data_IF_903383478336
#
_entry.id   IF_903383478336
#
_cell.length_a   1.000
_cell.length_b   1.000
_cell.length_c   1.000
_cell.angle_alpha   90.00
_cell.angle_beta   90.00
_cell.angle_gamma   90.00
#
_symmetry.space_group_name_H-M   'P 1'
#
loop_
_entity.id
_entity.type
_entity.pdbx_description
1 polymer ?
#
# COMPACT_ATOMS: atom_id res chain seq x y z
N UNK A 1 -9.20 20.53 41.76
CA UNK A 1 -10.20 19.64 41.47
C UNK A 1 -9.67 19.28 39.92
N UNK A 2 -9.33 19.73 39.37
CA UNK A 2 -8.45 20.13 38.02
C UNK A 2 -8.01 18.43 37.44
N UNK A 3 -6.67 18.17 38.57
CA UNK A 3 -5.91 17.13 38.32
C UNK A 3 -6.73 15.71 38.70
N UNK A 4 -7.35 15.85 39.35
CA UNK A 4 -8.72 14.62 39.69
C UNK A 4 -9.32 13.95 38.95
N UNK A 5 -9.76 15.70 37.81
CA UNK A 5 -10.59 15.20 37.07
C UNK A 5 -9.63 14.48 35.87
N UNK A 6 -8.16 15.52 35.27
CA UNK A 6 -7.71 14.62 34.25
C UNK A 6 -7.21 13.55 34.70
N UNK A 7 -7.05 12.67 35.71
CA UNK A 7 -6.51 11.34 36.12
C UNK A 7 -7.49 10.13 36.08
N UNK A 8 -8.81 11.15 36.34
CA UNK A 8 -9.88 10.16 35.88
C UNK A 8 -10.22 9.86 34.48
N UNK A 9 -10.10 10.72 33.37
CA UNK A 9 -10.63 10.89 32.05
C UNK A 9 -9.10 10.14 31.30
N UNK A 10 -7.98 10.45 31.83
CA UNK A 10 -7.14 9.26 31.07
C UNK A 10 -7.29 7.96 31.75
N UNK A 11 -7.11 7.50 32.80
CA UNK A 11 -7.40 5.92 33.22
C UNK A 11 -9.02 5.39 32.84
N UNK A 12 -9.75 5.96 32.33
CA UNK A 12 -11.06 5.60 32.00
C UNK A 12 -11.12 5.18 30.43
N UNK A 13 -10.27 6.29 29.54
CA UNK A 13 -9.27 6.02 28.16
C UNK A 13 -8.68 4.75 28.00
N UNK A 14 -7.38 4.65 28.69
CA UNK A 14 -6.98 3.41 29.03
C UNK A 14 -7.63 1.88 29.58
N UNK A 15 -8.74 2.16 30.07
CA UNK A 15 -9.40 0.79 30.85
C UNK A 15 -10.00 0.30 29.24
N UNK A 16 -11.08 1.67 28.78
CA UNK A 16 -11.92 1.38 27.17
C UNK A 16 -10.81 0.70 26.61
N UNK A 17 -9.51 1.48 25.99
CA UNK A 17 -8.87 1.19 25.03
C UNK A 17 -8.44 -0.43 25.26
N UNK A 18 -7.71 -1.08 26.50
CA UNK A 18 -7.39 -2.45 26.77
C UNK A 18 -8.73 -3.36 27.05
N UNK A 19 -10.26 -3.07 27.00
CA UNK A 19 -10.94 -3.73 26.64
C UNK A 19 -11.26 -4.07 25.42
N UNK A 20 -11.42 -2.65 24.40
CA UNK A 20 -10.95 -2.85 23.15
C UNK A 20 -10.10 -3.87 22.66
N UNK A 21 -9.21 -3.99 22.60
CA UNK A 21 -8.27 -4.98 22.65
C UNK A 21 -8.04 -6.22 22.78
N UNK A 22 -8.60 -6.48 23.99
CA UNK A 22 -8.57 -7.32 24.35
C UNK A 22 -10.15 -8.48 23.86
N UNK A 23 -10.91 -7.48 23.73
CA UNK A 23 -12.12 -8.25 22.54
C UNK A 23 -11.87 -8.38 21.15
N UNK A 24 -11.14 -7.84 20.63
CA UNK A 24 -10.40 -7.10 19.30
C UNK A 24 -9.31 -8.77 19.18
N UNK A 25 -8.52 -8.97 20.04
CA UNK A 25 -7.47 -10.10 20.40
C UNK A 25 -8.56 -11.58 20.32
N UNK A 26 -9.70 -11.38 21.74
CA UNK A 26 -10.13 -12.10 21.19
C UNK A 26 -11.18 -12.70 20.40
N UNK A 27 -11.38 -11.65 19.58
CA UNK A 27 -12.69 -12.36 18.48
C UNK A 27 -11.67 -13.27 17.26
N UNK A 28 -10.05 -12.51 17.41
CA UNK A 28 -9.28 -13.29 15.84
C UNK A 28 -8.96 -14.06 16.87
N UNK A 29 -8.68 -14.55 18.12
CA UNK A 29 -8.32 -16.06 18.50
C UNK A 29 -9.30 -16.65 18.45
N UNK A 30 -10.55 -16.55 18.66
CA UNK A 30 -11.77 -17.30 18.64
C UNK A 30 -12.22 -17.51 16.76
N UNK A 31 -12.14 -17.03 16.09
CA UNK A 31 -12.18 -16.67 14.86
C UNK A 31 -11.17 -17.73 13.92
N UNK A 32 -10.10 -17.77 14.41
CA UNK A 32 -9.01 -18.84 14.49
C UNK A 32 -9.38 -20.33 14.64
N UNK A 33 -9.22 -20.19 15.94
CA UNK A 33 -10.23 -21.41 16.69
C UNK A 33 -11.06 -21.72 16.39
N UNK A 34 -11.93 -21.08 15.83
CA UNK A 34 -13.32 -21.72 15.44
C UNK A 34 -12.76 -22.29 13.90
N UNK A 35 -11.98 -21.82 12.68
CA UNK A 35 -11.59 -22.19 11.52
C UNK A 35 -10.86 -22.88 11.96
N UNK A 36 -9.98 -23.47 13.02
CA UNK A 36 -9.27 -24.75 13.15
C UNK A 36 -10.34 -25.79 13.88
N UNK A 37 -11.11 -25.62 14.83
CA UNK A 37 -11.68 -27.08 15.32
C UNK A 37 -12.98 -27.53 14.13
N UNK A 38 -13.32 -26.50 12.79
CA UNK A 38 -14.32 -26.82 12.28
C UNK A 38 -13.93 -27.70 10.36
N UNK A 39 -12.29 -27.54 11.08
CA UNK A 39 -11.26 -28.74 9.47
C UNK A 39 -10.98 -29.47 10.17
N UNK A 40 -10.65 -29.97 12.07
CA UNK A 40 -9.84 -31.14 12.23
C UNK A 40 -10.74 -32.47 11.97
N UNK A 41 -12.22 -32.46 11.57
CA UNK A 41 -12.98 -33.50 11.51
C UNK A 41 -12.79 -34.19 9.93
N UNK A 42 -11.83 -34.25 8.99
CA UNK A 42 -11.96 -35.38 8.56
C UNK A 42 -10.58 -35.27 7.43
N UNK A 43 -9.34 -34.76 8.07
CA UNK A 43 -8.01 -35.04 7.56
C UNK A 43 -6.79 -35.61 8.47
N UNK A 44 -6.23 -36.94 7.86
CA UNK A 44 -5.18 -37.51 9.03
C UNK A 44 -4.11 -36.25 9.33
N UNK A 45 -3.04 -37.29 10.09
CA UNK A 45 -2.19 -36.22 10.76
C UNK A 45 -1.27 -35.42 9.72
N UNK A 46 -0.97 -35.83 8.81
CA UNK A 46 -0.57 -35.32 7.17
C UNK A 46 -0.84 -33.56 6.54
N UNK A 47 -2.22 -34.08 6.72
CA UNK A 47 -3.08 -33.29 5.84
C UNK A 47 -3.31 -32.04 6.96
N UNK A 48 -3.16 -31.96 8.02
CA UNK A 48 -2.81 -31.01 9.25
C UNK A 48 -2.01 -30.21 9.39
N UNK A 49 -0.94 -30.99 8.92
CA UNK A 49 0.67 -30.62 8.66
C UNK A 49 0.71 -29.51 8.09
N UNK A 50 0.14 -30.33 6.65
CA UNK A 50 0.35 -29.31 5.29
C UNK A 50 -0.69 -27.95 5.25
N UNK A 51 -1.64 -28.14 5.77
CA UNK A 51 -2.27 -27.31 6.01
C UNK A 51 -2.12 -25.78 7.11
N UNK A 52 -1.15 -26.47 8.37
CA UNK A 52 -0.55 -25.80 8.87
C UNK A 52 0.00 -24.89 8.36
N UNK A 53 1.60 -25.26 7.49
CA UNK A 53 2.13 -25.03 7.05
C UNK A 53 1.83 -23.44 5.79
N UNK A 54 1.14 -24.38 5.47
CA UNK A 54 -0.14 -23.00 3.99
C UNK A 54 -0.26 -22.05 4.47
N UNK A 55 -0.70 -22.18 5.90
CA UNK A 55 -1.24 -20.46 7.03
C UNK A 55 -0.25 -20.03 6.94
N UNK A 56 0.71 -20.69 7.53
CA UNK A 56 2.28 -20.19 8.05
C UNK A 56 2.43 -18.69 6.87
N UNK A 57 2.57 -19.80 5.77
CA UNK A 57 3.19 -19.48 4.60
C UNK A 57 2.42 -18.02 4.03
N UNK A 58 1.15 -18.37 4.25
CA UNK A 58 0.23 -17.39 3.83
C UNK A 58 0.43 -16.02 4.17
N UNK A 59 0.77 -16.31 5.78
CA UNK A 59 0.28 -15.47 6.70
C UNK A 59 1.59 -14.43 6.25
N UNK A 60 2.96 -15.02 6.60
CA UNK A 60 4.13 -14.29 5.83
C UNK A 60 4.45 -14.00 4.42
N UNK A 61 3.70 -13.99 3.44
CA UNK A 61 3.56 -13.70 2.37
C UNK A 61 2.63 -12.02 2.49
N UNK A 62 1.64 -12.41 3.28
CA UNK A 62 1.10 -11.30 3.67
C UNK A 62 1.65 -9.79 4.23
N UNK A 63 2.41 -10.44 5.28
CA UNK A 63 3.23 -9.33 6.17
C UNK A 63 4.37 -9.14 5.33
N UNK A 64 5.07 -9.70 4.52
CA UNK A 64 6.27 -9.45 3.42
C UNK A 64 5.71 -8.82 2.80
N UNK A 65 4.50 -9.05 1.86
CA UNK A 65 4.52 -8.16 1.03
C UNK A 65 3.73 -6.78 1.26
N UNK A 66 2.86 -6.72 2.06
CA UNK A 66 2.80 -5.33 2.93
C UNK A 66 3.92 -4.34 3.04
N UNK A 67 4.84 -5.51 3.60
CA UNK A 67 5.86 -4.33 4.29
C UNK A 67 6.17 -3.56 3.05
N UNK A 68 6.79 -4.38 2.24
CA UNK A 68 7.17 -3.76 0.53
C UNK A 68 6.56 -2.71 0.61
N UNK A 69 4.64 -3.09 0.42
CA UNK A 69 4.19 -2.55 -0.17
C UNK A 69 3.89 -0.72 0.44
N UNK A 70 4.13 -0.80 1.35
CA UNK A 70 4.17 0.41 2.71
C UNK A 70 5.49 0.78 2.57
N UNK A 71 6.27 0.57 1.99
CA UNK A 71 7.91 0.81 2.06
C UNK A 71 8.48 1.30 0.47
N UNK A 72 7.33 1.17 0.15
CA UNK A 72 7.24 1.72 -1.42
C UNK A 72 6.47 2.78 -1.44
N UNK A 73 5.60 2.55 -1.40
CA UNK A 73 3.95 2.96 -1.63
C UNK A 73 3.14 2.54 -2.86
N UNK A 74 4.03 1.20 -3.22
CA UNK A 74 3.49 0.72 -4.71
C UNK A 74 2.12 -0.08 -4.83
N UNK A 75 1.98 -0.51 -4.06
CA UNK A 75 0.91 -1.86 -3.79
C UNK A 75 1.61 -2.95 -3.36
N UNK A 76 0.93 -3.68 -2.99
CA UNK A 76 1.72 -5.24 -2.82
C UNK A 76 1.91 -6.22 -3.95
N UNK A 77 1.02 -5.52 -5.32
CA UNK A 77 1.20 -6.98 -6.54
C UNK A 77 2.68 -7.03 -6.92
N UNK A 78 3.64 -6.08 -6.70
CA UNK A 78 4.78 -6.42 -6.85
C UNK A 78 6.02 -7.55 -6.38
N UNK A 79 4.73 -7.89 -5.13
CA UNK A 79 5.34 -9.17 -4.37
C UNK A 79 4.32 -10.19 -4.64
N UNK A 80 2.80 -10.11 -4.71
CA UNK A 80 2.16 -11.11 -4.93
C UNK A 80 1.97 -11.50 -6.04
N UNK A 81 1.85 -10.91 -7.44
CA UNK A 81 1.62 -11.36 -8.80
C UNK A 81 2.87 -12.19 -9.44
N UNK A 82 3.96 -12.43 -8.87
CA UNK A 82 5.24 -12.64 -9.12
C UNK A 82 4.64 -14.05 -8.52
N UNK A 83 4.60 -14.24 -7.20
CA UNK A 83 4.43 -15.42 -6.24
C UNK A 83 2.77 -16.15 -6.52
N UNK A 84 1.86 -15.68 -7.07
CA UNK A 84 0.45 -16.28 -7.74
C UNK A 84 0.92 -16.74 -9.08
N UNK A 85 1.60 -16.32 -9.76
CA UNK A 85 1.52 -16.91 -10.95
C UNK A 85 2.82 -18.21 -10.98
N UNK A 86 3.91 -17.94 -9.80
CA UNK A 86 4.30 -19.44 -9.75
C UNK A 86 3.48 -20.30 -8.84
N UNK A 87 2.39 -20.09 -8.43
CA UNK A 87 1.74 -20.96 -7.60
C UNK A 87 0.72 -21.65 -9.20
N UNK A 88 0.13 -21.06 -9.90
CA UNK A 88 -0.20 -21.57 -11.03
C UNK A 88 -1.57 -20.75 -10.91
N UNK A 89 -2.01 -19.39 -10.15
CA UNK A 89 -3.11 -18.77 -10.20
C UNK A 89 -3.06 -18.41 -11.76
N UNK A 90 -4.64 -18.20 -12.03
CA UNK A 90 -4.69 -17.47 -13.12
C UNK A 90 -5.07 -16.13 -13.52
N UNK A 91 -4.56 -15.45 -14.54
CA UNK A 91 -4.51 -13.78 -14.12
C UNK A 91 -5.74 -13.39 -13.38
N UNK A 92 -7.24 -13.97 -12.99
CA UNK A 92 -8.36 -13.55 -12.82
C UNK A 92 -8.01 -13.57 -11.18
N UNK A 93 -7.54 -14.75 -10.96
CA UNK A 93 -7.23 -15.56 -9.47
C UNK A 93 -6.01 -14.15 -8.95
N UNK A 94 -5.37 -13.85 -9.63
CA UNK A 94 -3.96 -13.48 -9.14
C UNK A 94 -4.12 -11.88 -8.91
N UNK A 95 -4.52 -11.73 -9.98
CA UNK A 95 -5.25 -9.88 -9.66
C UNK A 95 -6.69 -9.55 -8.55
N UNK A 96 -6.90 -10.51 -8.63
CA UNK A 96 -8.45 -9.83 -7.06
C UNK A 96 -7.85 -10.64 -6.21
N UNK A 97 -7.12 -12.01 -6.04
CA UNK A 97 -6.72 -12.13 -4.71
C UNK A 97 -5.88 -11.09 -4.09
N UNK A 98 -4.79 -10.18 -5.17
CA UNK A 98 -3.67 -9.43 -4.79
C UNK A 98 -4.50 -7.99 -4.37
N UNK A 99 -5.82 -7.55 -4.81
CA UNK A 99 -6.36 -6.84 -5.20
C UNK A 99 -7.26 -7.21 -3.14
N UNK A 100 -7.47 -8.06 -3.00
CA UNK A 100 -8.17 -8.60 -1.63
C UNK A 100 -7.45 -8.34 -0.84
N UNK A 101 -5.73 -9.07 -0.54
CA UNK A 101 -4.90 -8.92 0.44
C UNK A 101 -4.71 -7.24 0.45
N UNK A 102 -3.90 -6.74 -0.18
CA UNK A 102 -3.95 -5.24 -0.34
C UNK A 102 -4.77 -4.56 0.61
N UNK A 103 -5.90 -4.55 0.45
CA UNK A 103 -7.30 -3.97 0.43
C UNK A 103 -7.00 -3.71 2.40
N UNK A 104 -6.03 -4.67 3.23
CA UNK A 104 -6.34 -5.22 4.40
C UNK A 104 -4.60 -4.09 4.61
N UNK A 105 -3.46 -4.67 4.13
CA UNK A 105 -2.18 -4.11 4.43
C UNK A 105 -1.97 -2.47 3.85
N UNK A 106 -2.69 -2.04 2.85
CA UNK A 106 -2.68 -0.49 2.48
C UNK A 106 -3.55 0.06 3.36
N UNK A 107 -4.62 0.06 3.60
CA UNK A 107 -5.77 0.36 4.35
C UNK A 107 -5.40 0.82 6.05
N UNK A 108 -4.39 -0.33 6.19
CA UNK A 108 -3.38 -0.42 7.46
C UNK A 108 -2.39 1.16 7.80
N UNK A 109 -1.74 0.79 6.36
CA UNK A 109 -0.69 1.66 6.56
C UNK A 109 -1.18 3.30 5.99
N UNK A 110 -2.40 2.96 5.42
CA UNK A 110 -3.40 4.68 5.40
C UNK A 110 -3.49 5.04 6.18
N UNK A 111 -4.19 4.54 7.41
CA UNK A 111 -4.47 4.79 9.03
C UNK A 111 -3.37 5.29 9.53
N UNK A 112 -2.19 4.60 9.31
CA UNK A 112 -1.16 4.93 10.33
C UNK A 112 -0.28 6.14 9.94
N UNK A 113 -0.46 6.43 8.53
CA UNK A 113 0.10 7.84 8.03
C UNK A 113 -1.13 8.94 7.99
N UNK A 114 -2.39 8.97 7.75
CA UNK A 114 -3.54 9.95 8.35
C UNK A 114 -3.41 10.20 9.47
N UNK A 115 -2.98 9.00 10.85
CA UNK A 115 -2.69 9.46 11.74
C UNK A 115 -1.84 10.36 12.37
N UNK A 116 -0.70 9.78 11.95
CA UNK A 116 0.65 10.43 11.75
C UNK A 116 0.21 12.22 11.37
N UNK A 117 -0.34 12.37 9.81
CA UNK A 117 -0.47 13.59 10.00
C UNK A 117 -1.42 14.18 10.44
N UNK A 118 -2.48 14.08 10.83
CA UNK A 118 -3.27 14.40 11.87
C UNK A 118 -2.61 14.85 13.62
N UNK A 119 -1.66 14.27 13.84
CA UNK A 119 -0.64 14.27 14.62
C UNK A 119 0.48 15.19 14.96
N UNK A 120 1.02 15.73 13.44
CA UNK A 120 1.66 16.53 12.90
C UNK A 120 1.11 17.46 12.53
N UNK A 121 0.02 18.08 12.78
CA UNK A 121 -0.91 19.03 12.73
C UNK A 121 -1.25 19.54 13.89
N UNK A 122 -1.79 18.42 14.88
CA UNK A 122 -2.22 19.00 15.93
C UNK A 122 -0.91 19.67 16.59
N UNK A 123 0.41 19.07 16.74
CA UNK A 123 1.59 19.40 17.36
C UNK A 123 1.75 20.51 16.94
N UNK A 124 1.23 21.04 15.38
CA UNK A 124 2.15 22.74 15.19
C UNK A 124 1.30 23.86 15.35
N UNK A 125 -0.14 23.60 16.37
CA UNK A 125 -0.54 24.59 16.54
C UNK A 125 -0.25 25.38 18.05
N UNK A 126 0.86 24.61 18.61
CA UNK A 126 1.47 25.22 19.86
C UNK A 126 2.68 25.24 19.87
N UNK A 127 2.73 26.94 19.05
CA UNK A 127 4.18 27.86 19.05
C UNK A 127 5.17 27.69 18.53
N UNK A 128 5.43 26.11 17.86
CA UNK A 128 6.98 26.06 17.65
C UNK A 128 6.96 26.20 15.78
N UNK A 129 6.72 26.87 14.88
CA UNK A 129 7.83 26.79 14.01
C UNK A 129 7.13 26.83 12.73
N UNK A 130 7.09 28.01 11.56
CA UNK A 130 6.36 27.92 10.81
C UNK A 130 6.96 26.86 9.65
N UNK A 131 7.93 25.97 9.21
CA UNK A 131 8.66 25.14 8.62
C UNK A 131 8.30 23.82 8.47
N UNK A 132 7.38 23.47 9.34
CA UNK A 132 7.08 21.65 10.34
C UNK A 132 5.42 21.69 9.43
N UNK A 133 4.82 23.32 9.51
CA UNK A 133 3.32 23.41 8.81
C UNK A 133 3.85 22.87 7.38
N UNK A 134 4.92 23.86 6.75
CA UNK A 134 4.91 23.98 5.32
C UNK A 134 5.02 22.61 4.63
N UNK A 135 5.51 21.73 5.58
CA UNK A 135 5.94 20.36 4.83
C UNK A 135 4.44 19.41 4.14
N UNK A 136 3.66 19.50 5.31
CA UNK A 136 2.21 18.16 5.29
C UNK A 136 1.35 19.39 4.50
N UNK A 137 1.15 20.67 3.85
CA UNK A 137 0.10 20.73 3.76
C UNK A 137 -0.13 20.26 1.82
N UNK A 138 0.70 19.82 1.29
CA UNK A 138 0.51 18.96 0.33
C UNK A 138 -0.02 17.60 0.56
N UNK A 139 -0.47 17.41 1.64
CA UNK A 139 -0.83 16.13 2.06
C UNK A 139 -2.23 16.21 1.26
N UNK A 140 -3.19 16.77 1.72
CA UNK A 140 -4.32 16.77 1.64
C UNK A 140 -4.74 16.86 -0.47
N UNK A 141 -4.26 18.47 -0.84
CA UNK A 141 -4.50 18.45 -2.36
C UNK A 141 -3.65 16.99 -3.03
N UNK A 142 -2.85 16.49 -2.70
CA UNK A 142 -2.76 15.02 -3.62
C UNK A 142 -3.20 14.42 -3.50
N UNK A 143 -3.34 13.54 -2.31
CA UNK A 143 -4.24 12.35 -2.22
C UNK A 143 -5.83 12.68 -2.72
N UNK A 144 -6.40 13.80 -2.53
CA UNK A 144 -7.71 14.13 -2.96
C UNK A 144 -7.97 14.20 -4.56
N UNK A 145 -6.88 14.86 -5.14
CA UNK A 145 -6.56 14.78 -6.67
C UNK A 145 -6.19 13.42 -7.13
N UNK A 146 -5.16 13.19 -7.00
CA UNK A 146 -5.04 11.64 -7.37
C UNK A 146 -5.65 10.73 -6.97
N UNK A 147 -6.60 10.53 -5.71
CA UNK A 147 -7.04 9.46 -5.68
C UNK A 147 -8.66 9.37 -6.71
N UNK A 148 -9.27 10.57 -6.68
CA UNK A 148 -10.45 10.68 -7.35
C UNK A 148 -10.17 10.35 -8.96
N UNK A 149 -8.46 10.93 -9.31
CA UNK A 149 -8.41 10.30 -10.98
C UNK A 149 -7.81 9.41 -11.07
N UNK A 150 -7.57 8.45 -10.21
CA UNK A 150 -6.97 7.01 -9.98
C UNK A 150 -8.80 5.82 -9.64
N UNK A 151 -9.57 6.38 -8.92
CA UNK A 151 -10.53 5.97 -9.19
C UNK A 151 -11.19 5.65 -10.96
N UNK A 152 -11.42 7.42 -11.16
CA UNK A 152 -11.82 7.14 -12.28
C UNK A 152 -10.90 6.44 -13.66
N UNK A 153 -9.78 6.37 -13.51
CA UNK A 153 -8.73 5.33 -14.31
C UNK A 153 -9.61 4.10 -14.02
N UNK A 154 -9.41 3.65 -12.72
CA UNK A 154 -9.89 2.07 -12.47
C UNK A 154 -11.18 1.92 -12.89
N UNK A 155 -12.25 2.54 -12.83
CA UNK A 155 -13.68 2.56 -13.47
C UNK A 155 -13.69 2.32 -14.98
N UNK A 156 -12.76 3.51 -15.88
CA UNK A 156 -12.74 3.16 -17.21
C UNK A 156 -12.12 1.70 -17.67
N UNK A 157 -11.11 1.36 -16.95
CA UNK A 157 -9.89 0.08 -16.92
C UNK A 157 -10.95 -1.15 -17.26
N UNK A 158 -11.78 -1.30 -16.10
CA UNK A 158 -13.10 -2.19 -16.54
C UNK A 158 -14.18 -2.15 -16.66
N UNK A 159 -14.81 -0.53 -16.85
CA UNK A 159 -16.06 -0.18 -17.78
C UNK A 159 -15.95 -0.16 -19.32
N UNK A 160 -14.69 0.53 -19.71
CA UNK A 160 -14.57 0.71 -21.13
C UNK A 160 -13.91 -0.56 -22.12
N UNK A 161 -14.20 -0.66 -23.18
CA UNK A 161 -13.46 -1.23 -24.16
C UNK A 161 -11.69 -1.85 -24.13
N UNK A 162 -11.58 -1.63 -23.02
CA UNK A 162 -10.74 -1.75 -22.68
C UNK A 162 -9.78 -3.13 -22.13
N UNK A 163 -9.10 -3.88 -23.00
CA UNK A 163 -8.40 -4.89 -22.86
C UNK A 163 -6.96 -4.76 -22.62
N UNK A 164 -6.30 -5.24 -21.55
CA UNK A 164 -5.14 -5.13 -21.57
C UNK A 164 -4.13 -5.82 -22.62
N UNK A 165 -3.14 -4.90 -23.54
CA UNK A 165 -2.86 -5.23 -24.57
C UNK A 165 -1.95 -6.72 -24.71
N UNK A 166 -1.36 -7.35 -23.88
CA UNK A 166 -0.09 -8.57 -23.45
C UNK A 166 -1.10 -9.23 -21.63
N UNK A 167 -0.10 -10.20 -21.73
CA UNK A 167 -0.15 -11.28 -20.53
C UNK A 167 -0.44 -11.08 -19.43
N UNK A 168 -0.64 -10.66 -18.21
CA UNK A 168 -0.57 -10.10 -16.83
C UNK A 168 0.79 -10.09 -16.22
N UNK A 169 1.69 -11.43 -16.44
CA UNK A 169 3.40 -11.40 -16.08
C UNK A 169 3.92 -10.39 -17.17
N UNK A 170 3.70 -10.47 -18.46
CA UNK A 170 4.27 -10.09 -19.57
C UNK A 170 4.87 -8.50 -19.33
N UNK A 171 2.85 -7.91 -18.71
CA UNK A 171 3.43 -6.24 -18.36
C UNK A 171 3.27 -5.63 -17.61
N UNK A 172 3.41 -6.50 -16.33
CA UNK A 172 4.01 -6.79 -15.07
C UNK A 172 5.32 -6.71 -15.03
N UNK A 173 6.28 -7.57 -16.18
CA UNK A 173 7.37 -7.34 -16.00
C UNK A 173 8.09 -6.68 -16.89
N UNK A 174 7.54 -5.60 -17.73
CA UNK A 174 7.60 -4.29 -18.88
C UNK A 174 7.71 -3.33 -17.90
N UNK A 175 6.63 -3.45 -17.37
CA UNK A 175 6.46 -2.50 -16.32
C UNK A 175 7.45 -2.12 -15.17
N UNK A 176 7.94 -2.84 -14.25
CA UNK A 176 8.59 -3.46 -13.48
C UNK A 176 9.77 -3.22 -13.93
N UNK A 177 10.49 -3.47 -14.71
CA UNK A 177 11.52 -3.01 -15.24
C UNK A 177 12.03 -1.82 -15.42
N UNK A 178 11.25 -1.24 -16.51
CA UNK A 178 10.98 0.24 -16.79
C UNK A 178 11.03 1.23 -15.45
N UNK A 179 10.27 0.80 -14.47
CA UNK A 179 10.22 1.42 -13.68
C UNK A 179 11.13 1.32 -12.14
N UNK A 180 11.80 0.28 -12.15
CA UNK A 180 13.11 -0.38 -11.18
C UNK A 180 14.41 0.51 -11.95
N UNK A 181 14.27 0.50 -13.30
CA UNK A 181 15.23 0.94 -13.89
C UNK A 181 15.39 3.05 -13.83
N UNK A 182 14.54 3.00 -13.89
CA UNK A 182 14.15 4.41 -14.36
C UNK A 182 14.30 5.10 -12.65
N UNK A 183 14.13 4.62 -11.65
CA UNK A 183 14.44 5.03 -10.21
C UNK A 183 15.70 5.06 -9.91
N UNK A 184 16.51 3.52 -10.90
CA UNK A 184 18.27 3.10 -10.61
C UNK A 184 18.96 4.70 -11.33
N UNK A 185 18.15 4.80 -12.39
CA UNK A 185 18.52 6.13 -12.58
C UNK A 185 18.84 7.37 -12.40
N UNK A 186 17.82 7.80 -11.99
CA UNK A 186 17.13 8.81 -10.72
C UNK A 186 18.30 8.84 -9.94
N UNK A 187 18.41 7.97 -8.95
CA UNK A 187 19.30 7.59 -8.07
C UNK A 187 20.68 7.77 -7.96
N UNK A 188 21.08 7.68 -9.46
CA UNK A 188 22.41 8.06 -10.15
C UNK A 188 22.71 9.10 -10.27
N UNK A 189 21.74 9.84 -11.08
CA UNK A 189 21.70 11.50 -11.63
C UNK A 189 21.65 12.32 -10.40
N UNK A 190 20.57 12.28 -9.02
CA UNK A 190 20.72 12.86 -8.37
C UNK A 190 21.98 12.64 -7.04
N UNK A 191 22.74 11.89 -7.27
CA UNK A 191 24.17 11.75 -6.77
C UNK A 191 24.53 12.65 -7.04
N UNK A 192 25.13 12.88 -8.28
CA UNK A 192 25.81 14.15 -9.35
C UNK A 192 25.16 15.42 -9.10
N UNK A 193 23.92 15.90 -8.78
CA UNK A 193 23.24 17.05 -8.75
C UNK A 193 23.38 17.28 -7.22
N UNK A 194 23.63 16.58 -6.34
CA UNK A 194 23.82 16.84 -4.85
C UNK A 194 24.28 17.59 -4.24
N UNK A 195 25.61 18.19 -5.19
CA UNK A 195 26.55 19.22 -4.82
C UNK A 195 26.13 20.65 -5.49
N UNK A 196 25.47 20.96 -6.09
CA UNK A 196 25.13 22.05 -7.09
C UNK A 196 23.77 22.71 -6.43
N UNK A 197 22.91 22.49 -5.40
CA UNK A 197 21.64 22.80 -5.43
C UNK A 197 21.13 22.12 -3.79
N UNK A 198 21.50 23.10 -3.05
CA UNK A 198 21.14 23.02 -1.69
C UNK A 198 20.22 23.65 -2.05
N UNK A 199 18.56 22.92 -1.68
CA UNK A 199 17.57 22.41 -1.28
C UNK A 199 16.80 23.98 -0.99
N UNK A 200 16.01 24.91 -1.84
CA UNK A 200 15.03 25.88 -1.51
C UNK A 200 13.68 24.32 -1.43
N UNK A 201 13.59 24.39 -0.70
CA UNK A 201 12.28 23.40 -0.49
C UNK A 201 10.86 24.26 -1.12
N UNK A 202 10.13 23.27 -2.01
CA UNK A 202 8.99 24.12 -2.90
C UNK A 202 7.99 24.30 -1.74
N UNK A 203 7.44 26.08 -1.77
CA UNK A 203 6.50 26.91 -1.02
C UNK A 203 5.08 26.21 -1.68
N UNK A 204 4.90 25.28 -1.59
CA UNK A 204 3.39 24.43 -1.96
C UNK A 204 3.41 24.11 -3.46
N UNK A 205 2.56 23.31 -3.78
CA UNK A 205 2.20 22.82 -5.42
C UNK A 205 2.13 24.03 -6.30
N UNK A 206 2.19 23.76 -7.56
CA UNK A 206 2.68 24.74 -8.49
C UNK A 206 1.30 24.06 -9.39
N UNK A 207 0.89 25.06 -10.13
CA UNK A 207 -0.13 24.88 -11.26
C UNK A 207 0.07 23.56 -12.26
N UNK A 208 0.97 23.64 -12.39
CA UNK A 208 1.74 22.36 -13.40
C UNK A 208 1.66 21.10 -11.97
N UNK A 209 2.16 20.64 -11.31
CA UNK A 209 1.97 19.87 -10.42
C UNK A 209 0.32 19.43 -10.31
N UNK A 210 -0.45 20.18 -10.48
CA UNK A 210 -1.83 19.59 -10.31
C UNK A 210 -2.39 19.00 -11.42
N UNK A 211 -1.97 19.43 -12.86
CA UNK A 211 -1.73 19.14 -14.24
C UNK A 211 -1.53 17.25 -13.89
N UNK A 212 0.20 17.07 -13.20
CA UNK A 212 0.84 16.07 -13.50
C UNK A 212 -0.11 15.07 -12.59
N UNK A 213 -0.52 15.68 -11.69
CA UNK A 213 -1.09 14.78 -10.58
C UNK A 213 -2.26 13.93 -11.18
N UNK A 214 -3.24 14.88 -11.95
CA UNK A 214 -4.66 14.31 -13.08
C UNK A 214 -4.00 13.33 -13.70
N UNK A 215 -3.21 13.45 -14.43
CA UNK A 215 -2.53 12.22 -14.98
C UNK A 215 -1.73 11.34 -14.71
N UNK A 216 -1.27 11.43 -13.83
CA UNK A 216 -0.39 10.36 -12.84
C UNK A 216 -1.85 9.59 -12.21
N UNK A 217 -2.43 10.28 -11.43
CA UNK A 217 -3.59 9.51 -10.95
C UNK A 217 -4.65 9.08 -11.89
N UNK A 218 -5.29 8.92 -13.24
CA UNK A 218 -5.69 8.93 -14.02
C UNK A 218 -4.91 7.50 -14.93
N UNK A 219 -3.94 7.65 -15.53
CA UNK A 219 -3.32 6.47 -15.80
C UNK A 219 -2.51 5.74 -14.75
N UNK A 220 -2.32 6.30 -13.81
CA UNK A 220 -1.42 5.06 -12.49
C UNK A 220 -3.16 4.12 -12.36
N UNK A 221 -4.03 4.39 -12.19
CA UNK A 221 -5.14 4.31 -12.11
C UNK A 221 -5.22 3.29 -12.98
N UNK A 222 -5.27 3.11 -13.99
CA UNK A 222 -5.64 2.37 -15.72
C UNK A 222 -4.54 1.18 -15.14
N UNK A 223 -2.95 1.56 -15.03
CA UNK A 223 -1.62 0.56 -14.57
C UNK A 223 -2.26 0.43 -13.45
N UNK A 224 -2.72 0.65 -12.43
CA UNK A 224 -3.31 -0.32 -11.30
C UNK A 224 -4.38 -1.35 -11.05
N UNK A 225 -5.42 -1.25 -12.19
CA UNK A 225 -6.60 -1.94 -12.42
C UNK A 225 -5.69 -3.28 -13.38
N UNK A 226 -4.89 -3.10 -13.89
CA UNK A 226 -4.31 -3.94 -14.67
C UNK A 226 -3.13 -4.57 -14.09
N UNK A 227 -2.46 -3.98 -13.36
CA UNK A 227 -1.18 -5.12 -12.77
C UNK A 227 -1.47 -4.46 -10.93
N UNK A 228 -2.07 -4.24 -10.74
CA UNK A 228 -2.41 -4.46 -8.91
C UNK A 228 -1.54 -3.49 -8.20
N UNK A 229 -0.41 -2.77 -9.01
CA UNK A 229 0.24 -1.87 -9.00
C UNK A 229 0.44 -0.49 -9.71
N UNK A 230 0.81 0.57 -9.75
CA UNK A 230 0.78 1.56 -10.18
C UNK A 230 1.18 3.21 -10.18
N UNK A 231 -0.45 3.29 -9.38
CA UNK A 231 -0.59 4.94 -9.12
C UNK A 231 0.48 5.08 -8.24
N UNK A 232 0.66 4.16 -6.97
CA UNK A 232 1.44 4.91 -5.75
C UNK A 232 2.97 4.91 -6.36
N UNK A 233 2.99 3.86 -7.00
CA UNK A 233 4.79 3.94 -7.81
C UNK A 233 4.93 5.73 -8.66
N UNK A 234 3.99 5.94 -9.59
CA UNK A 234 4.19 7.00 -10.06
C UNK A 234 3.62 8.12 -9.48
N UNK A 235 3.48 8.32 -8.24
CA UNK A 235 2.73 9.51 -7.28
C UNK A 235 4.39 9.25 -6.54
N UNK A 236 4.86 8.08 -5.83
CA UNK A 236 5.97 8.93 -5.21
C UNK A 236 7.21 9.22 -6.01
N UNK A 237 7.38 8.41 -6.95
CA UNK A 237 8.35 8.98 -7.99
C UNK A 237 8.42 10.39 -8.69
N UNK A 238 7.57 10.84 -8.61
CA UNK A 238 6.89 12.27 -9.22
C UNK A 238 7.25 13.10 -7.83
N UNK A 239 6.79 13.23 -6.94
CA UNK A 239 7.16 13.92 -5.57
C UNK A 239 8.41 14.30 -4.96
N UNK A 240 8.86 12.67 -5.43
CA UNK A 240 11.14 12.47 -4.87
C UNK A 240 11.31 14.10 -6.26
N UNK A 241 10.83 13.68 -7.46
CA UNK A 241 11.39 14.50 -7.83
C UNK A 241 11.54 16.35 -8.15
N UNK A 242 9.94 16.25 -7.63
CA UNK A 242 9.89 17.64 -7.31
C UNK A 242 10.49 18.02 -6.10
N UNK A 243 11.07 17.10 -5.44
CA UNK A 243 12.37 17.41 -4.05
C UNK A 243 11.39 17.57 -2.79
N UNK A 244 10.19 16.28 -2.70
CA UNK A 244 8.96 16.42 -1.69
C UNK A 244 9.93 15.72 -0.34
N UNK A 245 9.38 15.89 0.96
CA UNK A 245 10.17 14.15 2.24
C UNK A 245 9.81 13.61 1.80
N UNK A 246 10.39 12.01 1.41
CA UNK A 246 10.31 10.83 1.42
C UNK A 246 8.90 10.36 1.90
N UNK A 247 8.77 10.76 3.59
CA UNK A 247 7.64 10.46 4.23
C UNK A 247 6.30 11.34 3.65
N UNK A 248 6.74 12.34 3.53
CA UNK A 248 4.66 12.49 2.85
C UNK A 248 4.73 12.07 1.69
N UNK A 249 5.59 11.74 0.70
CA UNK A 249 5.47 11.12 -0.84
C UNK A 249 5.03 9.50 -0.72
N UNK A 250 5.76 8.76 0.61
CA UNK A 250 5.10 7.67 0.73
C UNK A 250 3.58 7.63 1.22
N UNK A 251 3.43 8.73 2.23
CA UNK A 251 2.30 8.97 2.60
C UNK A 251 1.42 9.07 1.97
N UNK A 252 1.37 9.98 1.01
CA UNK A 252 0.30 10.19 -0.17
C UNK A 252 0.32 8.86 -0.81
N UNK A 253 1.03 8.20 -1.76
CA UNK A 253 0.94 7.50 -2.28
C UNK A 253 0.39 6.23 -1.51
N UNK A 254 0.59 5.87 -0.32
CA UNK A 254 0.12 4.64 0.30
C UNK A 254 -1.48 5.14 0.59
N UNK A 255 -2.05 5.95 0.99
CA UNK A 255 -3.33 6.31 1.06
C UNK A 255 -4.23 6.34 -0.46
N UNK A 256 -3.31 6.74 -1.25
CA UNK A 256 -4.02 6.88 -2.48
C UNK A 256 -4.19 5.61 -3.36
N UNK A 257 -3.24 4.65 -2.92
CA UNK A 257 -3.29 3.20 -3.10
C UNK A 257 -4.22 2.68 -2.51
N UNK A 258 -4.66 2.80 -1.32
CA UNK A 258 -5.63 2.30 -0.67
C UNK A 258 -6.88 2.09 -0.92
N UNK A 259 -7.02 3.96 -1.10
CA UNK A 259 -8.59 4.04 -2.11
C UNK A 259 -8.68 3.30 -3.54
N UNK A 260 -7.88 3.66 -4.57
CA UNK A 260 -7.40 2.77 -5.31
C UNK A 260 -7.79 1.41 -5.57
N UNK A 261 -7.49 0.52 -4.48
CA UNK A 261 -7.33 -0.61 -4.32
C UNK A 261 -8.57 -1.38 -3.84
N UNK A 262 -9.29 -0.55 -2.95
CA UNK A 262 -11.01 -0.45 -2.75
C UNK A 262 -11.32 -0.25 -3.95
N UNK A 263 -11.47 0.89 -4.66
CA UNK A 263 -12.16 1.10 -5.99
C UNK A 263 -12.14 -0.29 -6.52
N UNK A 264 -10.60 -0.90 -6.86
CA UNK A 264 -10.43 -2.01 -7.96
C UNK A 264 -11.55 -3.00 -7.64
N UNK A 265 -11.24 -3.56 -5.94
CA UNK A 265 -12.60 -4.32 -5.39
C UNK A 265 -13.66 -4.35 -5.37
N UNK A 266 -14.31 -3.14 -5.26
CA UNK A 266 -15.62 -3.02 -5.61
C UNK A 266 -16.04 -3.01 -7.39
N UNK A 267 -15.04 -2.35 -8.22
CA UNK A 267 -15.69 -2.61 -8.96
C UNK A 267 -16.16 -3.91 -9.71
N UNK A 268 -14.39 -4.44 -9.92
CA UNK A 268 -14.47 -6.21 -10.37
C UNK A 268 -15.65 -7.11 -9.73
N UNK A 269 -16.07 -6.77 -7.96
CA UNK A 269 -16.88 -7.35 -7.50
C UNK A 269 -18.47 -7.51 -8.07
N UNK A 270 -18.99 -6.47 -8.06
CA UNK A 270 -20.39 -6.57 -8.49
C UNK A 270 -20.85 -5.47 -9.40
N UNK A 271 -19.92 -4.10 -9.82
CA UNK A 271 -20.33 -2.84 -10.27
C UNK A 271 -20.73 -3.05 -11.75
N UNK A 272 -19.12 -4.00 -12.70
CA UNK A 272 -19.55 -4.27 -14.12
C UNK A 272 -18.82 -5.24 -14.47
N UNK A 273 -19.30 -5.58 -15.26
CA UNK A 273 -19.20 -6.77 -16.31
C UNK A 273 -17.68 -6.42 -16.96
N UNK A 274 -16.86 -6.51 -16.58
CA UNK A 274 -15.26 -5.94 -17.27
C UNK A 274 -14.67 -6.96 -17.77
N UNK A 275 -13.48 -6.88 -17.95
CA UNK A 275 -12.61 -7.95 -19.10
C UNK A 275 -11.75 -9.06 -18.12
N UNK A 276 -12.23 -8.83 -16.58
CA UNK A 276 -11.87 -9.83 -16.05
C UNK A 276 -12.66 -10.05 -15.05
N UNK A 277 -12.82 -10.84 -14.47
CA UNK A 277 -14.00 -11.58 -12.94
C UNK A 277 -13.32 -11.26 -12.25
N UNK A 278 -13.73 -10.68 -10.62
CA UNK A 278 -13.73 -11.12 -9.56
C UNK A 278 -13.63 -12.78 -8.85
N UNK A 279 -12.92 -13.40 -8.85
CA UNK A 279 -12.41 -14.61 -8.46
C UNK A 279 -11.03 -14.90 -7.16
N UNK A 280 -11.42 -14.01 -6.04
CA UNK A 280 -10.27 -13.97 -5.40
C UNK A 280 -10.01 -15.34 -4.81
N UNK A 281 -8.53 -16.09 -4.34
CA UNK A 281 -8.21 -17.39 -3.92
C UNK A 281 -8.51 -17.05 -1.92
N UNK A 282 -9.89 -17.39 -1.52
CA UNK A 282 -9.93 -16.81 0.09
C UNK A 282 -9.16 -17.57 1.06
N UNK A 283 -8.89 -18.77 0.43
CA UNK A 283 -8.09 -19.66 1.49
C UNK A 283 -6.84 -18.45 1.50
N UNK A 284 -5.76 -18.56 0.29
CA UNK A 284 -4.70 -17.04 0.46
C UNK A 284 -4.95 -16.05 1.59
N UNK A 285 -6.16 -15.25 0.56
CA UNK A 285 -6.84 -14.29 1.15
C UNK A 285 -6.95 -13.95 2.89
N UNK A 286 -7.24 -14.92 3.47
CA UNK A 286 -7.84 -15.17 4.64
C UNK A 286 -6.68 -15.04 5.51
N UNK A 287 -5.92 -16.34 5.39
CA UNK A 287 -5.03 -15.75 5.71
C UNK A 287 -3.67 -14.74 5.64
N UNK A 288 -3.58 -14.57 4.16
CA UNK A 288 -2.18 -13.33 3.96
C UNK A 288 -2.90 -12.08 4.32
N UNK A 289 -4.42 -11.85 4.76
CA UNK A 289 -4.84 -10.87 4.34
C UNK A 289 -4.38 -10.26 6.52
N UNK A 290 -4.97 -11.15 7.49
CA UNK A 290 -4.92 -10.20 8.75
C UNK A 290 -2.77 -9.82 8.45
N UNK A 291 -2.09 -11.25 8.10
CA UNK A 291 -0.28 -10.80 7.59
C UNK A 291 -0.29 -9.50 7.36
N UNK A 292 -1.18 -8.91 6.16
CA UNK A 292 -0.92 -7.70 5.55
C UNK A 292 -1.25 -6.36 6.50
N UNK A 293 -2.09 -6.78 7.29
CA UNK A 293 -2.54 -5.56 8.06
C UNK A 293 -1.05 -5.06 9.05
N UNK A 294 -0.59 -6.56 9.96
CA UNK A 294 0.42 -6.59 10.62
C UNK A 294 2.04 -5.99 9.49
N UNK A 295 1.94 -6.33 8.66
CA UNK A 295 2.96 -5.62 7.73
C UNK A 295 2.57 -3.98 7.72
N UNK A 296 1.84 -3.74 7.02
CA UNK A 296 1.16 -2.32 6.88
C UNK A 296 1.37 -1.35 8.28
N UNK A 297 1.15 -1.88 9.32
CA UNK A 297 1.19 -1.48 10.83
C UNK A 297 3.14 -1.06 11.36
N UNK A 298 3.70 -2.03 10.59
CA UNK A 298 5.47 -2.57 11.11
C UNK A 298 6.08 -1.50 10.19
N UNK A 299 5.50 -1.40 9.17
CA UNK A 299 6.08 -0.75 7.46
C UNK A 299 6.29 0.59 7.95
N UNK A 300 6.02 1.49 8.70
CA UNK A 300 6.30 3.08 9.10
C UNK A 300 7.30 2.98 9.96
N UNK A 301 7.18 2.10 10.92
CA UNK A 301 8.78 2.16 11.97
C UNK A 301 10.00 1.31 11.37
N UNK A 302 9.51 1.10 10.09
CA UNK A 302 10.79 0.54 8.99
C UNK A 302 11.33 1.89 8.55
N UNK A 303 10.62 2.37 8.21
CA UNK A 303 10.44 3.67 7.17
C UNK A 303 10.86 4.62 8.06
N UNK A 304 11.10 4.74 9.27
CA UNK A 304 11.39 5.99 10.23
C UNK A 304 13.39 5.32 10.44
N UNK A 305 13.62 3.82 10.42
CA UNK A 305 14.49 3.48 10.72
C UNK A 305 15.98 3.58 9.67
N UNK A 306 15.24 3.53 8.46
CA UNK A 306 15.90 2.99 7.11
C UNK A 306 16.64 4.03 6.64
N UNK A 307 17.62 4.42 6.14
CA UNK A 307 17.92 5.95 5.73
C UNK A 307 17.25 5.99 4.25
N UNK A 308 16.64 7.02 3.80
CA UNK A 308 15.53 7.16 2.38
C UNK A 308 17.01 6.72 1.54
N UNK A 309 17.80 6.41 1.71
CA UNK A 309 18.93 6.43 0.36
C UNK A 309 18.56 5.31 -0.23
N UNK A 310 19.25 4.29 1.30
CA UNK A 310 19.18 3.08 0.96
C UNK A 310 17.87 2.25 1.19
N UNK A 311 16.84 2.98 1.79
CA UNK A 311 15.30 2.51 1.30
C UNK A 311 15.03 2.67 -0.56
N UNK A 312 15.29 3.82 -0.77
CA UNK A 312 14.78 3.30 -2.43
C UNK A 312 15.59 2.70 -3.34
N UNK A 313 17.20 2.71 -2.80
CA UNK A 313 17.96 1.64 -3.65
C UNK A 313 17.24 0.23 -3.99
N UNK A 314 17.23 -0.36 -2.67
CA UNK A 314 16.93 -1.42 -2.39
C UNK A 314 15.27 -1.43 -2.76
N UNK A 315 14.53 -1.05 -2.79
CA UNK A 315 13.40 -0.97 -3.17
C UNK A 315 13.58 -1.39 -5.25
N UNK A 316 14.40 -0.11 -5.54
CA UNK A 316 14.45 0.05 -7.12
C UNK A 316 15.55 -1.22 -7.43
N UNK A 317 15.71 -1.98 -6.67
CA UNK A 317 16.63 -3.11 -7.00
C UNK A 317 15.71 -4.43 -7.00
N UNK A 318 14.89 -4.50 -5.97
CA UNK A 318 14.00 -5.43 -5.71
C UNK A 318 13.11 -5.43 -7.04
N UNK A 319 12.89 -4.55 -7.17
CA UNK A 319 11.45 -4.27 -8.39
C UNK A 319 12.17 -4.22 -9.20
N UNK A 320 13.21 -4.41 -9.72
CA UNK A 320 13.91 -5.05 -11.32
C UNK A 320 14.39 -6.23 -10.98
N UNK A 321 14.54 -7.02 -10.08
CA UNK A 321 15.00 -8.16 -10.15
C UNK A 321 13.85 -8.95 -10.24
N UNK A 322 12.39 -8.79 -9.39
CA UNK A 322 10.78 -9.29 -10.03
C UNK A 322 10.84 -8.86 -11.34
N UNK A 323 10.92 -7.58 -11.65
CA UNK A 323 10.95 -7.95 -13.32
C UNK A 323 11.93 -8.64 -14.26
N UNK A 324 12.87 -8.81 -13.77
CA UNK A 324 13.53 -10.12 -14.77
C UNK A 324 13.26 -10.70 -14.52
N UNK A 325 12.88 -11.30 -13.16
CA UNK A 325 12.27 -12.66 -12.69
C UNK A 325 10.95 -13.34 -13.71
N UNK A 326 10.15 -12.32 -13.61
CA UNK A 326 8.88 -12.78 -14.60
C UNK A 326 8.78 -12.76 -15.85
#
# INVERSE_FOLDING_TARGET
>A
MLAKALYFHNKNNMQTNWKTRKKSLAFVTLSSYLLLSNWAQSGGLEQLLMQLLDSVLYTLLGILGAVFANLSGAGGGVVFIPVFNSLGLNEAQALSTSFTIQCFGMTAGAITWCLHYRNAIKNTGVEKAPEQLSHWQAFLPVVAITSLCSVAGIYNAYTGDFTPPGSLPKLFSIFSIALGASLLLQLLLTRRSSQANAQTMPGGLKKIDYLCLLFIGYFGGIITACLSVGVGELLVFYLLIRGFNIQLSLACAIVVTAISVWSATLTLNGLTTGWISYQPVWQLALYAGPGAVIGGLVAKALVAKIPPLRLKFLLALWILLMGLAG
#
